data_IF_275550862634
#
_entry.id   IF_275550862634
#
_cell.length_a   1.000
_cell.length_b   1.000
_cell.length_c   1.000
_cell.angle_alpha   90.00
_cell.angle_beta   90.00
_cell.angle_gamma   90.00
#
_symmetry.space_group_name_H-M   'P 1'
#
loop_
_entity.id
_entity.type
_entity.pdbx_description
1 polymer ?
#
# COMPACT_ATOMS: atom_id res chain seq x y z
N UNK A 1 30.68 -7.36 0.49
CA UNK A 1 30.13 -6.69 -0.68
C UNK A 1 29.52 -7.03 -1.56
N UNK A 2 29.98 -8.36 -2.10
CA UNK A 2 29.58 -9.11 -3.32
C UNK A 2 28.31 -10.05 -3.24
N UNK A 3 27.55 -10.81 -2.33
CA UNK A 3 26.79 -11.80 -2.46
C UNK A 3 25.57 -10.77 -2.74
N UNK A 4 25.01 -9.67 -1.61
CA UNK A 4 23.98 -8.85 -2.33
C UNK A 4 24.04 -8.40 -3.93
N UNK A 5 25.04 -8.11 -4.38
CA UNK A 5 24.53 -7.74 -5.44
C UNK A 5 24.72 -8.62 -6.75
N UNK A 6 25.39 -10.14 -6.41
CA UNK A 6 25.14 -11.32 -7.20
C UNK A 6 23.35 -11.28 -7.59
N UNK A 7 22.92 -11.47 -6.05
CA UNK A 7 21.43 -12.09 -5.77
C UNK A 7 20.78 -10.83 -6.62
N UNK A 8 20.92 -9.36 -6.44
CA UNK A 8 19.92 -8.05 -7.01
C UNK A 8 20.40 -8.60 -9.04
N UNK A 9 21.48 -8.89 -8.77
CA UNK A 9 22.02 -9.09 -10.70
C UNK A 9 20.86 -10.35 -11.23
N UNK A 10 20.73 -11.12 -10.32
CA UNK A 10 20.03 -12.48 -10.71
C UNK A 10 18.84 -12.38 -10.89
N UNK A 11 18.02 -11.93 -10.13
CA UNK A 11 17.00 -11.10 -10.29
C UNK A 11 16.20 -9.90 -10.83
N UNK A 12 17.20 -9.16 -11.30
CA UNK A 12 16.95 -8.15 -12.92
C UNK A 12 16.92 -9.02 -13.51
N UNK A 13 18.06 -9.69 -13.89
CA UNK A 13 18.36 -10.93 -15.32
C UNK A 13 17.46 -11.49 -15.92
N UNK A 14 16.76 -12.28 -14.59
CA UNK A 14 15.80 -13.54 -14.72
C UNK A 14 14.44 -12.59 -15.10
N UNK A 15 13.96 -11.57 -14.79
CA UNK A 15 12.67 -10.38 -15.06
C UNK A 15 13.10 -9.57 -16.20
N UNK A 16 14.17 -9.57 -16.69
CA UNK A 16 14.57 -8.98 -18.17
C UNK A 16 14.30 -10.06 -19.19
N UNK A 17 14.87 -11.20 -19.11
CA UNK A 17 14.43 -12.46 -19.78
C UNK A 17 13.53 -13.02 -19.74
N UNK A 18 12.45 -12.34 -18.77
CA UNK A 18 11.03 -13.27 -18.80
C UNK A 18 10.41 -12.61 -20.30
N UNK A 19 9.53 -14.05 -20.76
CA UNK A 19 8.56 -13.66 -21.88
C UNK A 19 7.72 -12.87 -21.67
N UNK A 20 7.47 -12.52 -23.32
CA UNK A 20 6.65 -10.92 -22.74
C UNK A 20 5.33 -11.24 -22.54
N UNK A 21 4.69 -12.46 -22.36
CA UNK A 21 3.76 -12.90 -21.77
C UNK A 21 3.56 -12.62 -19.98
N UNK A 22 5.15 -13.75 -19.69
CA UNK A 22 5.47 -13.24 -18.32
C UNK A 22 5.40 -11.75 -17.57
N UNK A 23 6.19 -11.08 -18.76
CA UNK A 23 5.64 -9.43 -18.35
C UNK A 23 4.49 -8.88 -18.29
N UNK A 24 3.88 -9.53 -19.26
CA UNK A 24 2.32 -8.87 -19.40
C UNK A 24 1.56 -9.36 -18.08
N UNK A 25 1.92 -10.42 -17.43
CA UNK A 25 1.25 -11.00 -15.93
C UNK A 25 1.34 -10.50 -14.81
N UNK A 26 3.07 -10.03 -14.72
CA UNK A 26 3.49 -9.41 -14.12
C UNK A 26 2.56 -7.19 -13.93
N UNK A 27 2.48 -7.33 -15.17
CA UNK A 27 1.60 -5.76 -14.89
C UNK A 27 0.16 -6.23 -14.73
N UNK A 28 -0.22 -7.08 -14.64
CA UNK A 28 -1.77 -7.15 -14.58
C UNK A 28 -2.08 -7.50 -12.77
N UNK A 29 -0.66 -8.42 -12.26
CA UNK A 29 -0.56 -8.64 -11.11
C UNK A 29 -0.45 -6.77 -10.36
N UNK A 30 0.37 -6.15 -10.86
CA UNK A 30 0.92 -4.53 -10.24
C UNK A 30 -0.56 -4.01 -10.16
N UNK A 31 -1.36 -4.08 -11.27
CA UNK A 31 -2.73 -3.15 -11.53
C UNK A 31 -3.73 -3.81 -10.33
N UNK A 32 -3.96 -5.33 -10.66
CA UNK A 32 -5.07 -5.71 -9.21
C UNK A 32 -4.46 -5.13 -8.18
N UNK A 33 -3.18 -5.22 -7.70
CA UNK A 33 -2.73 -5.08 -6.52
C UNK A 33 -2.96 -3.43 -5.90
N UNK A 34 -2.65 -2.63 -7.24
CA UNK A 34 -3.18 -1.52 -6.94
C UNK A 34 -4.68 -1.02 -6.94
N UNK A 35 -5.72 -1.38 -7.67
CA UNK A 35 -7.04 -1.70 -7.72
C UNK A 35 -7.20 -2.14 -6.31
N UNK A 36 -6.27 -3.31 -5.97
CA UNK A 36 -7.23 -3.34 -4.16
C UNK A 36 -6.67 -2.69 -3.33
N UNK A 37 -5.62 -2.10 -3.41
CA UNK A 37 -5.52 -1.16 -2.25
C UNK A 37 -5.93 0.23 -2.19
N UNK A 38 -6.39 0.67 -3.47
CA UNK A 38 -7.54 1.73 -3.96
C UNK A 38 -8.60 1.34 -3.23
N UNK A 39 -9.24 0.17 -3.56
CA UNK A 39 -10.78 0.23 -2.83
C UNK A 39 -10.61 -0.23 -1.61
N UNK A 40 -9.64 -0.99 -0.88
CA UNK A 40 -9.32 -1.36 0.43
C UNK A 40 -9.18 0.45 0.99
N UNK A 41 -8.36 0.95 0.73
CA UNK A 41 -8.25 2.68 0.94
C UNK A 41 -9.56 3.38 1.33
N UNK A 42 -10.36 3.20 0.37
CA UNK A 42 -11.42 4.13 0.06
C UNK A 42 -12.91 3.71 1.07
N UNK A 43 -12.81 2.46 0.93
CA UNK A 43 -13.54 1.82 2.27
C UNK A 43 -12.99 1.47 3.13
N UNK A 44 -11.61 1.23 3.89
CA UNK A 44 -11.36 1.53 5.21
C UNK A 44 -10.87 2.63 5.28
N UNK A 45 -10.45 3.45 5.08
CA UNK A 45 -10.19 4.87 4.92
C UNK A 45 -11.19 6.00 4.57
N UNK A 46 -12.24 6.36 4.50
CA UNK A 46 -13.30 7.50 4.22
C UNK A 46 -12.57 7.94 4.83
N UNK A 47 -12.78 9.15 4.11
CA UNK A 47 -12.51 10.92 5.04
C UNK A 47 -13.41 11.35 6.34
N UNK A 48 -13.68 10.23 7.06
CA UNK A 48 -14.11 10.24 8.42
C UNK A 48 -13.17 11.39 9.17
N UNK A 49 -12.18 11.83 8.90
CA UNK A 49 -11.63 12.93 9.37
C UNK A 49 -11.83 14.29 9.00
N UNK A 50 -12.49 14.85 7.86
CA UNK A 50 -12.87 15.79 7.11
C UNK A 50 -14.14 16.59 7.63
N UNK A 51 -15.27 15.61 8.03
CA UNK A 51 -16.55 16.06 8.26
C UNK A 51 -17.24 17.07 9.28
N UNK A 52 -16.29 16.53 10.43
CA UNK A 52 -16.69 16.91 11.86
C UNK A 52 -16.05 17.62 13.07
N UNK A 53 -14.77 17.84 12.12
CA UNK A 53 -13.88 18.56 12.83
C UNK A 53 -12.80 19.88 12.49
N UNK A 54 -13.36 20.85 12.96
CA UNK A 54 -12.48 22.41 12.77
C UNK A 54 -11.34 22.27 13.00
N UNK A 55 -10.65 21.45 13.74
CA UNK A 55 -8.74 21.48 13.93
C UNK A 55 -8.56 20.49 13.90
N UNK A 56 -6.79 19.93 13.48
CA UNK A 56 -6.11 18.41 13.79
C UNK A 56 -5.84 18.22 14.95
N UNK A 57 -5.95 18.97 15.88
CA UNK A 57 -6.08 18.43 17.30
C UNK A 57 -7.08 17.93 17.87
N UNK A 58 -8.75 18.71 17.77
CA UNK A 58 -9.78 17.86 18.14
C UNK A 58 -9.85 16.78 17.94
N UNK A 59 -9.53 16.58 16.35
CA UNK A 59 -9.95 15.28 15.66
C UNK A 59 -8.67 14.11 16.38
N UNK A 60 -7.35 14.34 17.07
CA UNK A 60 -6.41 13.72 17.14
C UNK A 60 -6.98 13.26 18.72
N UNK A 61 -7.39 14.00 19.40
CA UNK A 61 -7.71 13.56 21.15
C UNK A 61 -9.28 12.65 21.09
N UNK A 62 -10.28 12.77 20.01
CA UNK A 62 -11.30 12.12 19.67
C UNK A 62 -10.98 10.72 19.64
N UNK A 63 -9.90 10.48 18.21
CA UNK A 63 -9.38 9.00 17.73
C UNK A 63 -8.41 8.68 19.48
N UNK A 64 -7.88 9.22 19.99
CA UNK A 64 -7.42 8.73 21.34
C UNK A 64 -8.11 8.48 22.45
N UNK A 65 -9.52 9.20 22.73
CA UNK A 65 -10.33 8.87 23.53
C UNK A 65 -11.18 7.82 23.12
N UNK A 66 -11.57 7.25 21.84
CA UNK A 66 -11.99 6.10 21.30
C UNK A 66 -11.33 4.71 21.07
N UNK A 67 -9.75 4.66 20.81
CA UNK A 67 -9.11 3.67 21.09
C UNK A 67 -8.79 3.48 22.68
N UNK A 68 -8.79 4.68 23.84
CA UNK A 68 -8.62 4.35 24.99
C UNK A 68 -10.09 3.94 25.90
N UNK A 69 -11.06 4.27 25.46
CA UNK A 69 -12.33 3.41 25.71
C UNK A 69 -12.82 2.43 25.17
N UNK A 70 -11.73 1.57 25.81
CA UNK A 70 -11.90 0.28 25.33
C UNK A 70 -12.72 -0.31 26.83
N UNK A 71 -14.05 -0.93 26.16
CA UNK A 71 -14.10 -1.34 27.49
C UNK A 71 -14.70 -2.75 27.56
#
# INVERSE_FOLDING_TARGET
MGYLKKIIFFYVDGFRHLSTLGKSLWIIIFIKLFIMFFILKLFFFPNIMKKDFHTDQERSNYVIEQLTKTK
#
